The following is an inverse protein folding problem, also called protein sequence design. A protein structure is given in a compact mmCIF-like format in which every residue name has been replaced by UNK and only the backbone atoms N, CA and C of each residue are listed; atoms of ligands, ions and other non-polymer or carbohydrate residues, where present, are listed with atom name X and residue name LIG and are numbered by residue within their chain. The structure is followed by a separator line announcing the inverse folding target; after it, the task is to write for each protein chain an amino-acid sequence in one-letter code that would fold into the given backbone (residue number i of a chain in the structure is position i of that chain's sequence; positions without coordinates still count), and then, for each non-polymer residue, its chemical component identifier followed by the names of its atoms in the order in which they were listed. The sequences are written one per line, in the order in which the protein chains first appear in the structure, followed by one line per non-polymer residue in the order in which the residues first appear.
data_IF_442690522574
#
_entry.id   IF_442690522574
#
_cell.length_a   1.000
_cell.length_b   1.000
_cell.length_c   1.000
_cell.angle_alpha   90.00
_cell.angle_beta   90.00
_cell.angle_gamma   90.00
#
_symmetry.space_group_name_H-M   'P 1'
#
loop_
_entity.id
_entity.type
_entity.pdbx_description
1 polymer ?
#
# COMPACT_ATOMS: atom_id res chain seq x y z
N UNK A 1 -7.46 6.70 7.33
CA UNK A 1 -9.33 5.86 6.99
C UNK A 1 -9.58 4.87 7.58
N UNK A 2 -10.53 4.40 7.50
CA UNK A 2 -10.89 2.52 8.36
C UNK A 2 -9.69 1.87 7.17
N UNK A 3 -9.80 0.69 8.10
CA UNK A 3 -8.30 -0.30 7.34
C UNK A 3 -9.21 -0.98 6.30
N UNK A 4 -10.37 -0.90 6.45
CA UNK A 4 -10.81 -2.05 4.75
C UNK A 4 -10.99 -0.91 3.61
N UNK A 5 -11.18 0.45 3.58
CA UNK A 5 -11.31 1.80 2.97
C UNK A 5 -9.51 1.33 2.06
N UNK A 6 -8.54 1.18 3.08
CA UNK A 6 -7.41 0.75 2.58
C UNK A 6 -6.88 0.06 2.13
N UNK A 7 -7.67 -1.10 2.31
CA UNK A 7 -7.57 -2.50 1.49
C UNK A 7 -8.18 -2.20 0.30
N UNK A 8 -9.16 -1.60 0.00
CA UNK A 8 -10.10 -1.45 -1.20
C UNK A 8 -9.21 -0.29 -1.95
N UNK A 9 -9.22 0.72 -1.76
CA UNK A 9 -8.58 1.81 -2.41
C UNK A 9 -7.04 1.45 -3.20
N UNK A 10 -6.17 0.96 -1.85
CA UNK A 10 -4.83 0.29 -2.22
C UNK A 10 -4.85 -0.82 -3.38
N UNK A 11 -6.24 -1.87 -2.71
CA UNK A 11 -5.71 -2.78 -3.89
C UNK A 11 -6.06 -2.59 -5.22
N UNK A 12 -6.95 -2.05 -5.41
CA UNK A 12 -7.53 -1.49 -7.17
C UNK A 12 -6.76 -0.46 -7.48
N UNK A 13 -6.07 0.53 -6.70
CA UNK A 13 -5.05 1.09 -7.72
C UNK A 13 -3.91 0.19 -8.52
N UNK A 14 -3.18 -0.52 -7.15
CA UNK A 14 -1.89 -1.44 -8.16
C UNK A 14 -2.61 -2.82 -8.91
N UNK A 15 -3.95 -3.18 -8.80
CA UNK A 15 -4.74 -4.01 -9.76
C UNK A 15 -4.46 -3.29 -11.15
N UNK A 16 -5.06 -2.21 -11.27
CA UNK A 16 -4.89 -1.37 -12.28
C UNK A 16 -3.89 -0.62 -12.80
N UNK A 17 -3.03 -0.29 -11.93
CA UNK A 17 -1.41 -0.33 -12.50
C UNK A 17 -1.12 -1.24 -13.14
N UNK A 18 -0.86 -2.22 -12.59
CA UNK A 18 -0.05 -3.61 -13.08
C UNK A 18 -1.10 -4.27 -13.93
N UNK A 19 -2.07 -4.39 -14.05
CA UNK A 19 -3.10 -5.56 -15.11
C UNK A 19 -3.54 -6.98 -14.03
N UNK A 20 -2.93 -6.84 -12.91
CA UNK A 20 -2.78 -7.96 -11.99
C UNK A 20 -3.63 -7.96 -10.54
N UNK A 21 -4.75 -8.54 -10.44
CA UNK A 21 -5.90 -8.47 -9.23
C UNK A 21 -4.37 -9.50 -8.21
N UNK A 22 -3.79 -10.38 -8.28
CA UNK A 22 -2.97 -10.80 -7.33
C UNK A 22 -2.41 -9.48 -6.82
N UNK A 23 -1.40 -8.97 -7.42
CA UNK A 23 -0.84 -8.19 -6.59
C UNK A 23 -1.64 -6.76 -6.48
N UNK A 24 -3.01 -6.96 -6.84
CA UNK A 24 -3.60 -5.98 -5.95
C UNK A 24 -4.35 -6.59 -4.61
N UNK A 25 -4.18 -7.80 -4.46
CA UNK A 25 -4.59 -8.28 -3.04
C UNK A 25 -2.94 -8.31 -2.33
N UNK A 26 -1.95 -8.50 -2.36
CA UNK A 26 -0.56 -8.75 -1.58
C UNK A 26 -0.95 -6.72 -1.24
N UNK A 27 -0.93 -5.97 -2.25
CA UNK A 27 -0.36 -4.76 -2.02
C UNK A 27 -1.99 -4.54 -0.88
N UNK A 28 -3.24 -4.51 -1.09
CA UNK A 28 -4.09 -4.33 -0.31
C UNK A 28 -4.05 -4.64 1.15
N UNK A 29 -3.49 -6.16 0.90
CA UNK A 29 -2.79 -6.92 2.33
C UNK A 29 -2.00 -6.22 3.27
N UNK A 30 -0.71 -5.58 2.73
CA UNK A 30 0.20 -4.88 3.25
C UNK A 30 -0.44 -3.27 3.59
N UNK A 31 -1.49 -2.92 2.83
CA UNK A 31 -2.05 -1.29 3.19
C UNK A 31 -2.26 -1.07 4.61
N UNK A 32 -2.55 -2.23 5.67
CA UNK A 32 -2.67 -2.19 6.67
C UNK A 32 -1.20 -2.23 7.72
N UNK A 33 -0.16 -2.75 7.17
CA UNK A 33 1.05 -2.71 8.13
C UNK A 33 1.74 -1.23 8.45
N UNK A 34 1.27 -0.19 7.91
CA UNK A 34 1.44 1.18 8.82
C UNK A 34 0.64 0.71 9.95
N UNK A 35 -0.46 0.81 10.56
CA UNK A 35 -1.16 0.31 11.44
C UNK A 35 -0.94 -0.23 12.27
N UNK A 36 -0.33 -1.33 11.78
CA UNK A 36 -0.18 -2.72 12.50
C UNK A 36 1.19 -2.48 13.21
N UNK A 37 2.13 -2.03 12.93
CA UNK A 37 3.27 -1.86 13.02
C UNK A 37 3.17 -0.45 14.75
N UNK A 38 2.17 0.01 14.74
CA UNK A 38 2.44 0.91 15.93
C UNK A 38 1.87 0.14 16.98
N UNK A 39 2.15 0.92 18.33
CA UNK A 39 1.91 0.38 19.51
C UNK A 39 0.38 0.45 19.52
N UNK A 40 -0.04 -0.78 19.98
CA UNK A 40 -2.17 -1.17 19.93
C UNK A 40 -2.45 -0.01 21.11
N UNK A 41 -3.57 0.81 20.43
CA UNK A 41 -4.47 1.40 21.66
C UNK A 41 -4.56 1.04 23.15
N UNK A 42 -4.47 -0.01 23.23
CA UNK A 42 -4.92 -0.66 25.07
C UNK A 42 -3.50 -0.80 25.69
N UNK A 43 -2.62 -0.34 25.10
CA UNK A 43 -1.16 -0.05 25.73
C UNK A 43 -0.92 1.17 26.43
N UNK A 44 -1.91 2.18 25.95
CA UNK A 44 -1.99 3.48 26.38
C UNK A 44 -2.72 3.59 27.86
N UNK A 45 -2.47 4.40 29.23
CA UNK A 45 -3.30 4.72 29.82
C UNK A 45 -4.44 5.41 29.38
N UNK A 46 -3.99 6.46 28.29
CA UNK A 46 -5.20 7.46 27.74
C UNK A 46 -5.28 7.89 26.22
N UNK A 47 -6.43 8.07 26.06
CA UNK A 47 -6.42 8.19 24.43
C UNK A 47 -6.02 9.19 23.89
N UNK A 48 -5.32 10.36 24.62
CA UNK A 48 -4.03 11.39 24.16
C UNK A 48 -3.24 11.15 23.81
N UNK A 49 -2.95 10.13 24.67
CA UNK A 49 -1.13 9.52 24.79
C UNK A 49 -1.04 9.04 23.18
N UNK A 50 -2.24 8.09 23.16
CA UNK A 50 -1.83 7.17 21.50
C UNK A 50 -2.38 7.88 20.52
N UNK A 51 -3.42 9.13 20.43
CA UNK A 51 -3.45 10.15 19.58
C UNK A 51 -2.07 10.87 18.95
N UNK A 52 -1.56 11.22 20.13
CA UNK A 52 -0.08 11.85 20.08
C UNK A 52 0.97 11.14 19.39
N UNK A 53 1.21 9.78 19.88
CA UNK A 53 2.11 8.91 18.96
C UNK A 53 1.37 7.89 17.97
N UNK A 54 -0.14 8.22 17.64
CA UNK A 54 -0.23 7.60 16.16
C UNK A 54 0.38 8.43 15.02
N UNK A 55 0.64 7.88 13.99
CA UNK A 55 1.06 8.42 12.65
C UNK A 55 2.21 9.09 12.53
N UNK A 56 3.28 8.50 13.94
CA UNK A 56 4.25 8.84 14.14
C UNK A 56 5.49 8.15 13.17
N UNK A 57 6.04 7.60 13.19
CA UNK A 57 7.50 6.78 12.51
C UNK A 57 6.88 5.59 11.49
N UNK A 58 5.88 4.83 11.56
CA UNK A 58 5.16 4.14 10.87
C UNK A 58 4.86 4.59 9.52
N UNK A 59 3.99 5.43 9.75
CA UNK A 59 3.36 6.64 9.12
C UNK A 59 4.89 7.33 8.32
N UNK A 60 5.45 7.40 8.70
CA UNK A 60 6.80 7.86 7.49
C UNK A 60 7.29 7.75 6.29
N UNK A 61 6.73 8.29 5.33
CA UNK A 61 6.96 7.67 4.27
C UNK A 61 8.11 7.32 3.30
N UNK A 62 9.13 7.95 4.19
CA UNK A 62 10.72 7.54 3.84
C UNK A 62 11.44 6.19 3.75
N UNK A 63 11.00 5.44 4.22
CA UNK A 63 11.51 4.06 4.50
C UNK A 63 10.28 3.53 3.50
N UNK A 64 9.44 3.55 3.43
CA UNK A 64 8.76 2.64 2.36
C UNK A 64 8.94 3.29 0.88
N UNK A 65 9.24 4.59 1.00
CA UNK A 65 9.62 4.95 -1.13
C UNK A 65 11.43 4.49 -0.91
N UNK A 66 12.31 4.53 0.27
CA UNK A 66 13.63 3.80 -0.19
C UNK A 66 12.99 2.14 -0.59
N UNK A 67 12.47 1.41 0.29
CA UNK A 67 12.28 0.16 -0.03
C UNK A 67 11.69 -0.03 -1.64
N UNK A 68 10.84 0.72 -1.88
CA UNK A 68 10.41 0.19 -3.13
C UNK A 68 11.49 0.77 -4.09
N UNK A 69 12.29 1.95 -4.50
CA UNK A 69 13.41 1.88 -4.66
C UNK A 69 13.99 1.01 -5.38
N UNK A 70 14.67 0.21 -3.66
CA UNK A 70 15.68 -0.50 -3.60
C UNK A 70 14.59 -1.58 -4.34
N UNK A 71 13.68 -2.27 -4.45
CA UNK A 71 13.01 -3.38 -5.11
C UNK A 71 13.19 -2.97 -6.66
N UNK A 72 12.51 -1.60 -7.07
CA UNK A 72 12.22 -1.59 -8.65
C UNK A 72 14.26 -1.40 -8.96
N UNK A 73 15.27 -0.79 -8.41
CA UNK A 73 16.63 -1.15 -8.92
C UNK A 73 16.83 -2.79 -8.63
N UNK A 74 16.28 -3.33 -8.29
CA UNK A 74 16.68 -5.02 -8.63
C UNK A 74 15.94 -5.46 -9.60
N UNK A 75 14.71 -5.30 -9.82
CA UNK A 75 13.97 -5.44 -11.13
C UNK A 75 14.11 -4.49 -11.91
N UNK A 76 14.98 -3.59 -12.33
CA UNK A 76 15.09 -3.23 -13.51
C UNK A 76 16.47 -3.98 -13.93
N UNK A 77 15.96 -3.87 -15.80
CA UNK A 77 16.42 -4.72 -16.93
C UNK A 77 16.53 -6.32 -16.75
N UNK A 78 15.59 -6.71 -15.65
CA UNK A 78 15.46 -8.16 -15.59
C UNK A 78 14.11 -8.80 -16.27
N UNK A 79 13.91 -9.81 -17.04
CA UNK A 79 12.55 -10.07 -17.16
C UNK A 79 11.73 -10.72 -16.07
N UNK A 80 10.47 -10.13 -15.80
CA UNK A 80 9.69 -9.72 -14.56
C UNK A 80 8.30 -10.29 -14.98
N UNK A 81 8.36 -11.72 -14.91
CA UNK A 81 7.20 -12.87 -14.83
C UNK A 81 5.54 -12.14 -14.26
N UNK A 82 4.87 -11.04 -14.49
CA UNK A 82 4.11 -10.76 -14.10
C UNK A 82 3.06 -12.02 -13.50
N UNK A 83 3.13 -12.79 -14.14
CA UNK A 83 1.68 -14.35 -13.77
C UNK A 83 2.44 -15.18 -12.19
N UNK A 84 1.05 -14.87 -11.42
CA UNK A 84 1.64 -15.20 -10.00
C UNK A 84 1.60 -16.97 -10.26
N UNK A 85 1.20 -17.69 -11.24
CA UNK A 85 1.59 -18.97 -11.59
C UNK A 85 3.07 -19.25 -11.70
N UNK A 86 3.59 -18.19 -12.41
CA UNK A 86 5.11 -18.29 -12.59
C UNK A 86 6.19 -18.26 -10.93
N UNK A 87 5.61 -17.39 -10.47
CA UNK A 87 5.71 -17.18 -9.20
C UNK A 87 5.92 -18.45 -8.25
N UNK A 88 4.52 -18.46 -8.18
CA UNK A 88 4.68 -20.08 -7.57
C UNK A 88 4.94 -21.56 -8.07
N UNK A 89 5.51 -21.70 -9.29
CA UNK A 89 6.08 -22.33 -9.67
C UNK A 89 7.85 -22.23 -9.78
N UNK A 90 8.12 -21.64 -9.54
CA UNK A 90 9.70 -21.22 -9.27
C UNK A 90 9.93 -21.10 -7.77
N UNK A 91 9.21 -20.50 -7.09
CA UNK A 91 9.33 -21.18 -5.57
C UNK A 91 9.35 -22.80 -5.05
N UNK A 92 8.41 -23.56 -5.94
CA UNK A 92 8.21 -24.81 -5.71
C UNK A 92 9.32 -25.83 -6.29
N UNK A 93 9.25 -25.49 -7.57
CA UNK A 93 10.33 -26.25 -8.44
C UNK A 93 11.39 -25.62 -8.82
N UNK A 94 12.17 -24.93 -8.71
CA UNK A 94 13.41 -24.43 -9.08
C UNK A 94 13.95 -22.85 -8.31
N UNK A 95 14.06 -23.48 -7.14
CA UNK A 95 14.69 -22.15 -6.04
C UNK A 95 15.97 -21.90 -6.22
N UNK A 96 16.83 -22.17 -7.23
CA UNK A 96 18.31 -21.59 -7.34
C UNK A 96 18.30 -20.95 -8.04
N UNK A 97 18.12 -20.84 -9.23
CA UNK A 97 18.59 -19.75 -10.74
C UNK A 97 18.08 -18.49 -10.81
N UNK A 98 18.61 -17.29 -11.13
CA UNK A 98 18.50 -16.23 -11.74
C UNK A 98 16.96 -15.42 -11.15
N UNK A 99 15.39 -16.21 -10.83
CA UNK A 99 14.69 -15.71 -10.88
C UNK A 99 14.14 -15.34 -9.56
N UNK A 100 14.68 -15.82 -8.68
CA UNK A 100 13.64 -15.69 -7.09
C UNK A 100 14.40 -14.54 -6.60
N UNK A 101 15.18 -13.77 -6.96
CA UNK A 101 15.84 -12.65 -6.49
C UNK A 101 14.79 -10.85 -6.84
N UNK A 102 14.32 -11.50 -8.31
CA UNK A 102 13.52 -10.33 -8.47
C UNK A 102 12.33 -10.89 -8.39
N UNK A 103 11.51 -12.30 -7.97
CA UNK A 103 10.65 -12.12 -7.72
C UNK A 103 9.93 -11.78 -5.78
N UNK A 104 11.09 -11.82 -5.32
CA UNK A 104 10.81 -11.46 -3.92
C UNK A 104 11.10 -10.08 -3.88
N UNK A 105 11.65 -8.90 -5.06
CA UNK A 105 12.06 -7.53 -4.86
C UNK A 105 10.44 -7.42 -5.63
N UNK A 106 9.74 -7.83 -6.47
CA UNK A 106 8.26 -7.87 -7.01
C UNK A 106 7.48 -7.81 -5.24
N UNK A 107 7.61 -8.91 -4.75
CA UNK A 107 6.18 -9.31 -3.51
C UNK A 107 7.05 -7.80 -2.27
N UNK A 108 8.34 -7.69 -2.21
CA UNK A 108 8.92 -6.64 -1.59
C UNK A 108 8.14 -5.25 -2.00
N UNK A 109 8.13 -5.25 -2.92
CA UNK A 109 7.98 -3.65 -3.75
C UNK A 109 6.43 -3.84 -3.45
N UNK A 110 5.48 -4.34 -3.75
CA UNK A 110 4.00 -4.45 -3.38
C UNK A 110 3.76 -4.29 -1.82
N UNK A 111 4.10 -5.08 -0.81
CA UNK A 111 4.28 -4.66 0.44
C UNK A 111 4.90 -2.84 0.56
N UNK A 112 5.63 -2.48 -0.20
CA UNK A 112 6.11 -1.24 0.47
C UNK A 112 5.15 -0.07 -0.05
N UNK A 113 3.95 -0.46 -1.48
CA UNK A 113 3.51 0.74 -2.17
C UNK A 113 2.35 0.24 -1.40
N UNK A 114 2.21 -1.14 -0.76
CA UNK A 114 1.04 -0.95 0.28
C UNK A 114 1.15 0.17 1.39
N UNK A 115 2.22 0.36 1.95
CA UNK A 115 2.37 0.92 2.90
C UNK A 115 2.27 2.76 2.45
N UNK A 116 2.68 2.70 1.71
CA UNK A 116 2.50 3.91 0.58
C UNK A 116 1.71 4.53 0.43
N UNK A 117 0.80 3.67 0.06
CA UNK A 117 -0.67 3.91 -0.64
C UNK A 117 -1.79 4.30 0.61
N UNK A 118 -1.72 3.54 1.83
CA UNK A 118 -1.95 4.11 2.93
C UNK A 118 -2.04 5.22 3.29
N UNK A 119 -0.45 5.76 3.70
CA UNK A 119 -0.01 6.74 4.29
C UNK A 119 -0.58 8.02 3.36
N UNK A 120 -0.66 7.54 2.18
CA UNK A 120 -1.36 8.94 1.58
C UNK A 120 -2.69 8.90 1.42
N UNK A 121 -3.23 7.92 1.77
CA UNK A 121 -5.13 8.03 2.13
C UNK A 121 -5.08 8.50 3.76
N UNK A 122 -3.96 8.00 4.41
CA UNK A 122 -4.28 9.05 5.46
C UNK A 122 -4.09 10.08 5.66
N UNK A 123 -3.18 11.03 4.52
CA UNK A 123 -2.60 12.21 4.83
C UNK A 123 -4.55 13.26 3.96
N UNK A 124 -5.29 12.00 3.63
CA UNK A 124 -6.76 12.70 3.19
C UNK A 124 -7.71 13.12 4.55
N UNK A 125 -7.26 12.14 5.17
CA UNK A 125 -8.20 12.06 6.46
C UNK A 125 -7.86 12.99 8.04
N UNK A 126 -6.20 13.18 7.43
CA UNK A 126 -5.51 13.73 8.58
C UNK A 126 -4.07 14.48 8.29
N UNK A 127 -3.35 14.23 9.17
CA UNK A 127 -1.95 14.68 8.87
C UNK A 127 -1.04 13.69 9.15
N UNK A 128 -0.01 13.26 8.30
CA UNK A 128 1.12 12.75 8.42
C UNK A 128 2.86 13.03 8.65
N UNK A 129 3.65 12.57 9.23
CA UNK A 129 4.77 13.64 9.16
C UNK A 129 5.42 13.34 7.43
N UNK A 130 6.44 14.56 7.23
CA UNK A 130 6.97 14.90 6.30
C UNK A 130 7.86 13.83 5.84
N UNK A 131 8.94 15.02 5.21
CA UNK A 131 10.35 14.08 4.93
C UNK A 131 11.23 13.97 5.79
N UNK A 132 11.00 14.98 7.05
CA UNK A 132 11.26 15.28 8.49
C UNK A 132 10.64 14.58 9.42
N UNK A 133 10.63 13.23 10.08
CA UNK A 133 9.57 12.65 11.04
C UNK A 133 9.39 13.52 12.13
N UNK A 134 10.50 14.19 12.63
CA UNK A 134 9.81 15.30 13.53
C UNK A 134 9.77 16.64 13.27
N UNK A 135 9.54 17.14 11.84
CA UNK A 135 9.36 18.17 11.09
C UNK A 135 7.65 18.36 10.78
N UNK A 136 7.46 19.59 10.10
CA UNK A 136 6.08 19.81 9.54
C UNK A 136 5.58 18.49 8.96
N UNK A 137 3.85 18.76 9.35
CA UNK A 137 3.25 17.24 9.11
C UNK A 137 2.50 17.77 7.85
N UNK A 138 1.89 17.21 6.45
CA UNK A 138 1.23 17.36 5.69
C UNK A 138 0.39 16.14 5.42
N UNK A 139 -0.67 16.78 4.65
CA UNK A 139 -2.38 16.72 4.57
C UNK A 139 -3.25 16.60 4.64
N UNK A 140 -4.82 16.94 4.61
CA UNK A 140 -5.84 17.77 4.62
C UNK A 140 -6.90 16.67 4.76
N UNK A 141 -7.84 17.52 6.19
CA UNK A 141 -8.75 16.58 6.27
C UNK A 141 -9.89 16.69 5.55
N UNK A 142 -10.10 15.92 4.17
CA UNK A 142 -11.09 16.10 3.22
C UNK A 142 -12.33 15.56 3.78
N UNK A 143 -11.85 13.94 4.55
CA UNK A 143 -12.91 12.98 5.25
C UNK A 143 -12.67 13.12 6.56
N UNK A 144 -13.86 12.59 7.55
CA UNK A 144 -13.53 12.35 8.97
C UNK A 144 -13.65 11.05 8.55
N UNK A 145 -12.58 9.73 9.31
CA UNK A 145 -12.79 8.62 10.14
C UNK A 145 -13.78 8.11 9.92
N UNK A 146 -14.57 6.88 9.18
CA UNK A 146 -15.61 6.75 9.51
C UNK A 146 -16.98 7.42 8.99
N UNK A 147 -16.59 8.10 8.20
CA UNK A 147 -17.95 9.01 7.83
C UNK A 147 -18.74 8.42 6.46
N UNK A 148 -19.87 8.63 6.25
CA UNK A 148 -20.67 8.96 4.89
C UNK A 148 -19.70 9.17 3.68
N UNK A 149 -18.99 10.44 3.91
CA UNK A 149 -18.23 11.11 3.05
C UNK A 149 -17.41 10.31 2.75
N UNK A 150 -16.38 9.37 3.44
CA UNK A 150 -15.22 8.87 3.12
C UNK A 150 -16.04 7.28 2.65
N UNK A 151 -16.84 6.83 2.65
CA UNK A 151 -17.28 5.08 2.11
C UNK A 151 -18.14 5.98 0.84
N UNK A 152 -18.67 6.45 0.30
CA UNK A 152 -19.41 7.21 -0.77
C UNK A 152 -18.02 7.64 -1.16
N UNK A 153 -17.12 7.98 -0.96
CA UNK A 153 -15.66 8.72 -1.67
C UNK A 153 -15.23 7.43 -2.83
N UNK A 154 -15.10 6.04 -1.50
CA UNK A 154 -13.98 4.98 -1.53
C UNK A 154 -15.03 4.14 -2.89
N UNK A 155 -16.62 4.02 -2.67
CA UNK A 155 -17.42 3.29 -3.28
C UNK A 155 -17.16 3.71 -5.09
N UNK A 156 -17.11 5.23 -4.86
CA UNK A 156 -16.71 6.39 -5.97
C UNK A 156 -15.79 5.70 -6.95
N UNK A 157 -14.60 5.91 -5.93
CA UNK A 157 -13.36 5.35 -6.50
C UNK A 157 -13.02 3.94 -7.11
N UNK A 158 -14.37 2.90 -6.26
CA UNK A 158 -13.65 1.82 -7.03
C UNK A 158 -14.35 1.66 -7.80
N UNK A 159 -15.51 2.28 -8.12
CA UNK A 159 -16.57 2.51 -9.86
C UNK A 159 -15.56 2.49 -10.47
N UNK A 160 -14.85 3.83 -10.80
CA UNK A 160 -14.38 4.33 -11.88
C UNK A 160 -12.54 3.82 -12.28
N UNK A 161 -12.13 3.26 -10.65
CA UNK A 161 -10.88 2.30 -11.09
C UNK A 161 -10.80 0.66 -11.69
N UNK A 162 -12.04 -0.13 -11.20
CA UNK A 162 -13.43 -1.04 -11.77
C UNK A 162 -13.41 -0.66 -13.78
N UNK A 163 -13.54 0.16 -14.22
CA UNK A 163 -13.89 0.81 -15.64
C UNK A 163 -12.87 1.37 -15.89
N UNK A 164 -11.79 1.53 -14.98
CA UNK A 164 -9.95 2.46 -16.17
C UNK A 164 -9.91 0.42 -16.54
N UNK A 165 -10.00 -0.55 -15.20
CA UNK A 165 -9.31 -1.33 -15.37
C UNK A 165 -9.83 -2.63 -16.86
N UNK A 166 -11.11 -2.56 -16.86
CA UNK A 166 -11.48 -3.13 -18.34
C UNK A 166 -11.24 -2.31 -18.81
N UNK A 167 -11.38 -1.40 -19.23
CA UNK A 167 -11.04 -0.56 -19.92
C UNK A 167 -9.52 -0.98 -20.53
N UNK A 168 -8.53 -0.42 -19.69
CA UNK A 168 -7.41 -0.67 -19.85
C UNK A 168 -6.31 -1.80 -20.20
N UNK A 169 -7.25 -3.03 -19.87
CA UNK A 169 -6.58 -4.71 -19.50
C UNK A 169 -7.69 -5.68 -20.44
N UNK A 170 -8.78 -5.53 -20.47
CA UNK A 170 -9.86 -6.22 -20.81
C UNK A 170 -10.71 -5.58 -22.51
N UNK A 171 -10.31 -4.59 -22.63
CA UNK A 171 -11.20 -4.06 -23.89
C UNK A 171 -9.60 -3.69 -25.33
N UNK A 172 -8.13 -3.91 -24.79
CA UNK A 172 -7.37 -3.80 -25.50
C UNK A 172 -6.60 -5.06 -25.78
#
# INVERSE_FOLDING_TARGET
MKWINHKIVTGLTVMVITGNPAYGIVAAAAATLPDLMETPPWKFNKDYEYKRQHRQWSHWFVPWLVVLLLAGAVMYGRPISWNLHYLTSTLLYNPVKAQLLPNIAVIIALIAAGGLFHIIEDALCGTVPNYKMKGKRWGKRFFRVNSAKEHTGVCLYSMAMMILYVMIWRCS
#
